data_IF_055481043154
#
_entry.id   IF_055481043154
#
_cell.length_a   1.000
_cell.length_b   1.000
_cell.length_c   1.000
_cell.angle_alpha   90.00
_cell.angle_beta   90.00
_cell.angle_gamma   90.00
#
_symmetry.space_group_name_H-M   'P 1'
#
loop_
_entity.id
_entity.type
_entity.pdbx_description
1 polymer ?
#
# COMPACT_ATOMS: atom_id res chain seq x y z
N UNK A 1 0.73 14.51 -12.52
CA UNK A 1 0.76 13.85 -11.48
C UNK A 1 2.44 13.98 -10.92
N UNK A 2 2.49 14.41 -9.59
CA UNK A 2 3.95 14.98 -9.32
C UNK A 2 4.30 13.55 -8.55
N UNK A 3 5.38 13.23 -8.78
CA UNK A 3 6.04 12.05 -7.60
C UNK A 3 7.27 12.83 -6.89
N UNK A 4 7.35 12.39 -5.58
CA UNK A 4 8.19 13.41 -4.75
C UNK A 4 8.27 12.07 -3.76
N UNK A 5 10.07 12.06 -4.44
CA UNK A 5 10.92 10.97 -2.93
C UNK A 5 12.17 11.41 -3.21
N UNK A 6 12.17 13.54 -3.17
CA UNK A 6 13.38 13.68 -2.64
C UNK A 6 13.85 13.90 -0.66
N UNK A 7 12.93 13.54 -0.21
CA UNK A 7 12.63 13.38 1.34
C UNK A 7 13.12 12.27 1.76
N UNK A 8 12.99 10.80 1.06
CA UNK A 8 12.97 9.59 1.54
C UNK A 8 12.14 9.29 2.40
N UNK A 9 10.99 9.77 2.41
CA UNK A 9 10.13 9.12 3.49
C UNK A 9 8.91 9.73 2.69
N UNK A 10 8.19 8.68 3.34
CA UNK A 10 6.42 8.78 3.13
C UNK A 10 5.51 10.21 3.46
N UNK A 11 5.04 10.18 2.99
CA UNK A 11 3.80 11.71 3.55
C UNK A 11 3.14 11.31 4.68
N UNK A 12 2.28 9.70 4.94
CA UNK A 12 2.06 9.42 5.79
C UNK A 12 3.14 8.49 6.77
N UNK A 13 2.49 8.73 7.84
CA UNK A 13 3.98 8.23 9.18
C UNK A 13 3.57 6.54 8.72
N UNK A 14 4.26 5.92 8.30
CA UNK A 14 4.79 4.15 8.43
C UNK A 14 4.13 4.08 9.37
N UNK A 15 4.62 4.17 10.67
CA UNK A 15 4.00 2.96 12.43
C UNK A 15 2.01 3.54 12.02
N UNK A 16 1.65 4.31 11.98
CA UNK A 16 0.62 5.11 11.64
C UNK A 16 0.04 3.78 10.38
N UNK A 17 0.22 3.85 9.67
CA UNK A 17 -0.11 3.25 8.17
C UNK A 17 0.13 1.34 8.89
N UNK A 18 1.21 1.18 9.67
CA UNK A 18 0.98 -0.35 9.97
C UNK A 18 0.30 -0.90 11.43
N UNK A 19 -0.33 0.09 11.95
CA UNK A 19 -0.88 -0.16 12.61
C UNK A 19 -2.13 -0.12 12.11
N UNK A 20 -2.64 0.80 11.29
CA UNK A 20 -4.00 0.34 10.87
C UNK A 20 -4.38 -0.88 9.94
N UNK A 21 -3.26 -1.28 9.45
CA UNK A 21 -3.01 -2.50 8.27
C UNK A 21 -3.36 -3.45 9.42
N UNK A 22 -2.84 -3.43 10.94
CA UNK A 22 -2.62 -4.62 11.38
C UNK A 22 -4.30 -4.80 12.56
N UNK A 23 -4.50 -3.41 12.62
CA UNK A 23 -5.88 -3.57 13.56
C UNK A 23 -6.99 -3.63 12.44
N UNK A 24 -6.69 -3.99 11.10
CA UNK A 24 -7.80 -3.92 9.98
C UNK A 24 -8.79 -2.52 9.76
N UNK A 25 -8.18 -1.60 10.55
CA UNK A 25 -9.06 -0.06 10.39
C UNK A 25 -8.46 0.00 8.68
N UNK A 26 -8.58 -0.41 7.48
CA UNK A 26 -8.23 -0.45 6.42
C UNK A 26 -9.73 -0.74 5.12
N UNK A 27 -9.50 0.06 3.86
CA UNK A 27 -10.35 -0.38 2.99
C UNK A 27 -9.55 -0.71 1.69
N UNK A 28 -9.69 -1.27 1.32
CA UNK A 28 -8.99 -1.60 -0.52
C UNK A 28 -10.71 -0.70 -1.22
N UNK A 29 -9.90 0.11 -1.90
CA UNK A 29 -10.43 0.34 -3.01
C UNK A 29 -11.18 0.10 -3.95
N UNK A 30 -12.38 0.51 -4.39
CA UNK A 30 -13.35 -0.41 -5.56
C UNK A 30 -13.05 0.37 -6.67
N UNK A 31 -12.62 -0.02 -7.56
CA UNK A 31 -12.04 0.43 -8.57
C UNK A 31 -12.09 -0.28 -10.14
N UNK A 32 -12.88 0.05 -11.15
CA UNK A 32 -13.34 -0.46 -12.26
C UNK A 32 -11.90 -1.24 -12.92
N UNK A 33 -10.75 -1.07 -12.92
CA UNK A 33 -9.52 -1.79 -12.78
C UNK A 33 -9.39 -2.72 -12.39
N UNK A 34 -9.93 -2.89 -11.26
CA UNK A 34 -9.30 -4.30 -10.04
C UNK A 34 -8.08 -3.98 -9.45
N UNK A 35 -7.50 -2.88 -9.55
CA UNK A 35 -5.80 -2.87 -9.39
C UNK A 35 -5.70 -2.96 -7.59
N UNK A 36 -6.90 -2.46 -6.74
CA UNK A 36 -6.32 -2.62 -5.51
C UNK A 36 -6.86 -4.04 -5.01
N UNK A 37 -7.67 -4.98 -5.80
CA UNK A 37 -8.00 -6.19 -5.15
C UNK A 37 -6.90 -7.40 -4.96
N UNK A 38 -6.90 -7.53 -3.37
CA UNK A 38 -5.61 -8.40 -3.35
C UNK A 38 -5.75 -9.62 -4.12
N UNK A 39 -6.72 -9.97 -4.95
CA UNK A 39 -6.84 -11.42 -5.54
C UNK A 39 -6.21 -11.84 -7.07
N UNK A 40 -5.71 -10.35 -7.04
CA UNK A 40 -5.04 -10.14 -8.26
C UNK A 40 -3.49 -10.62 -8.23
N UNK A 41 -3.32 -10.69 -6.68
CA UNK A 41 -2.06 -11.72 -6.68
C UNK A 41 -1.94 -12.98 -5.60
N UNK A 42 -3.56 -13.64 -5.52
CA UNK A 42 -3.91 -14.51 -5.30
C UNK A 42 -3.92 -14.49 -3.48
N UNK A 43 -4.34 -13.42 -2.75
CA UNK A 43 -4.23 -13.09 -1.87
C UNK A 43 -5.28 -13.17 -1.22
N UNK A 44 -5.86 -13.43 0.20
CA UNK A 44 -7.24 -12.79 0.68
C UNK A 44 -6.42 -11.30 1.26
N UNK A 45 -8.00 -10.30 1.53
CA UNK A 45 -7.41 -8.73 2.46
C UNK A 45 -6.82 -9.21 3.67
N UNK A 46 -7.22 -10.52 4.23
CA UNK A 46 -5.81 -10.57 5.63
C UNK A 46 -4.62 -10.51 5.44
N UNK A 47 -4.21 -11.64 4.33
CA UNK A 47 -2.77 -12.06 3.95
C UNK A 47 -2.46 -10.28 3.41
N UNK A 48 -3.42 -9.54 2.71
CA UNK A 48 -2.48 -8.44 2.20
C UNK A 48 -2.41 -7.24 3.25
N UNK A 49 -3.34 -7.08 3.97
CA UNK A 49 -3.07 -6.33 5.10
C UNK A 49 -1.70 -6.67 6.48
N UNK A 50 -1.19 -8.23 6.23
CA UNK A 50 -0.52 -8.44 7.19
C UNK A 50 0.73 -7.73 6.36
N UNK A 51 1.05 -7.76 5.31
CA UNK A 51 1.87 -7.58 4.34
C UNK A 51 2.32 -5.87 4.45
N UNK A 52 1.18 -4.99 4.45
CA UNK A 52 1.20 -3.65 4.58
C UNK A 52 2.00 -3.43 6.10
N UNK A 53 1.11 -4.11 7.04
CA UNK A 53 1.18 -4.18 8.56
C UNK A 53 2.75 -4.44 8.67
N UNK A 54 3.81 -5.15 7.59
CA UNK A 54 5.25 -4.94 7.76
C UNK A 54 6.09 -4.27 6.93
N UNK A 55 5.17 -3.02 6.49
CA UNK A 55 6.28 -2.23 5.66
C UNK A 55 7.38 -1.80 6.43
N UNK A 56 8.54 -1.86 5.42
CA UNK A 56 9.89 -1.39 5.82
C UNK A 56 9.99 0.03 5.36
N UNK A 57 10.52 0.98 6.07
CA UNK A 57 10.84 2.19 5.55
C UNK A 57 11.80 2.37 3.90
N UNK A 58 12.43 1.13 3.72
CA UNK A 58 13.07 0.84 2.84
C UNK A 58 12.34 0.39 1.35
N UNK A 59 10.83 0.01 1.98
CA UNK A 59 9.97 -0.54 0.55
C UNK A 59 9.49 0.70 0.24
N UNK A 60 9.74 1.66 0.81
CA UNK A 60 8.76 3.17 0.20
C UNK A 60 9.56 3.63 -1.13
N UNK A 61 8.68 4.11 -2.30
CA UNK A 61 9.07 4.40 -3.24
C UNK A 61 9.13 5.80 -3.65
N UNK A 62 7.63 6.50 -3.52
CA UNK A 62 7.54 7.66 -3.54
C UNK A 62 6.28 7.94 -3.09
N UNK A 63 5.75 9.71 -3.04
CA UNK A 63 4.80 10.40 -2.85
C UNK A 63 4.12 10.24 -4.51
N UNK A 64 2.78 10.48 -4.63
CA UNK A 64 2.32 11.00 -5.62
C UNK A 64 0.98 11.78 -5.26
N UNK A 65 1.14 13.15 -6.14
CA UNK A 65 -0.07 13.66 -5.75
C UNK A 65 -0.33 14.23 -6.72
N UNK A 66 -1.65 14.02 -7.20
CA UNK A 66 -2.36 14.00 -8.21
C UNK A 66 -3.58 15.40 -7.76
N UNK A 67 -3.86 16.23 -9.03
CA UNK A 67 -4.67 17.32 -8.47
C UNK A 67 -6.09 17.12 -8.23
N UNK A 68 -6.46 17.47 -6.93
CA UNK A 68 -7.29 17.37 -6.31
C UNK A 68 -7.90 16.28 -5.66
N UNK A 69 -6.80 15.59 -5.24
CA UNK A 69 -6.68 14.38 -4.36
C UNK A 69 -5.81 13.99 -3.56
N UNK A 70 -6.04 13.14 -2.45
CA UNK A 70 -4.94 13.32 -1.12
C UNK A 70 -4.16 13.29 -1.85
N UNK A 71 -2.67 13.10 -1.11
CA UNK A 71 -1.22 12.38 -1.71
C UNK A 71 -1.44 10.79 -1.31
N UNK A 72 -1.01 10.46 -2.34
CA UNK A 72 -0.73 8.76 -1.77
C UNK A 72 0.77 8.20 -1.55
N UNK A 73 1.23 7.35 -0.72
CA UNK A 73 2.03 6.84 -0.30
C UNK A 73 2.57 5.26 -1.51
N UNK A 74 3.64 5.54 -2.17
CA UNK A 74 3.42 4.05 -3.17
C UNK A 74 4.92 3.18 -2.32
N UNK A 75 4.71 1.73 -2.54
CA UNK A 75 5.95 0.90 -1.64
C UNK A 75 6.00 -0.08 -2.47
N UNK A 76 7.27 -0.57 -2.74
CA UNK A 76 7.23 -1.47 -3.64
C UNK A 76 7.70 -2.92 -2.77
N UNK A 77 7.59 -3.90 -2.56
CA UNK A 77 8.26 -5.27 -1.90
C UNK A 77 7.83 -6.27 -2.46
N UNK A 78 9.35 -7.09 -2.41
CA UNK A 78 9.63 -8.33 -2.44
C UNK A 78 9.01 -9.57 -1.93
N UNK A 79 7.82 -9.85 -2.49
CA UNK A 79 7.45 -11.06 -1.38
C UNK A 79 7.61 -12.68 -2.53
N UNK A 80 7.57 -13.12 -1.17
CA UNK A 80 8.00 -14.51 -2.38
C UNK A 80 6.91 -15.40 -2.16
N UNK A 81 6.36 -16.20 -3.05
CA UNK A 81 5.03 -16.96 -3.44
C UNK A 81 5.73 -18.32 -3.11
N UNK A 82 5.20 -18.77 -1.86
CA UNK A 82 5.39 -20.20 -1.04
C UNK A 82 5.25 -20.94 -2.02
N UNK A 83 4.28 -21.75 -2.65
CA UNK A 83 4.08 -22.67 -3.80
C UNK A 83 4.86 -22.79 -4.64
N UNK A 84 6.05 -21.95 -5.25
CA UNK A 84 6.43 -22.09 -5.76
C UNK A 84 7.73 -21.34 -6.27
N UNK A 85 8.40 -20.77 -4.95
CA UNK A 85 9.37 -20.08 -4.64
C UNK A 85 9.65 -19.19 -5.79
N UNK A 86 8.55 -18.29 -6.22
CA UNK A 86 8.99 -17.76 -6.98
C UNK A 86 8.94 -15.87 -6.02
N UNK A 87 9.96 -15.08 -6.36
CA UNK A 87 9.93 -13.80 -5.63
C UNK A 87 9.16 -12.48 -6.58
N UNK A 88 7.85 -12.19 -6.04
CA UNK A 88 6.93 -10.80 -7.09
C UNK A 88 7.32 -9.66 -6.53
N UNK A 89 7.24 -8.45 -6.90
CA UNK A 89 7.59 -7.06 -6.55
C UNK A 89 5.76 -6.37 -6.23
N UNK A 90 5.47 -6.41 -5.44
CA UNK A 90 3.90 -5.94 -5.28
C UNK A 90 4.12 -4.58 -4.99
N UNK A 91 3.42 -3.74 -5.80
CA UNK A 91 3.17 -2.33 -6.20
C UNK A 91 1.59 -2.31 -5.24
N UNK A 92 2.50 -1.23 -4.22
CA UNK A 92 1.13 -0.86 -3.06
C UNK A 92 1.28 0.33 -2.80
N UNK A 93 -0.45 1.39 -3.53
CA UNK A 93 -0.29 2.70 -3.51
C UNK A 93 -1.72 3.01 -2.18
N UNK A 94 -1.42 3.52 -1.48
CA UNK A 94 -2.16 3.78 -0.13
C UNK A 94 -2.25 5.45 0.15
N UNK A 95 -3.00 5.71 1.07
CA UNK A 95 -3.73 6.79 1.11
C UNK A 95 -4.28 6.59 3.27
N UNK A 96 -3.96 7.81 4.08
CA UNK A 96 -4.55 7.71 5.74
C UNK A 96 -5.70 9.02 5.03
N UNK A 97 -6.84 8.36 5.83
CA UNK A 97 -8.21 9.41 5.79
C UNK A 97 -8.73 9.25 7.11
N UNK A 98 -9.92 10.38 7.44
CA UNK A 98 -10.36 10.87 8.47
C UNK A 98 -9.52 11.19 9.51
N UNK A 99 -8.53 11.96 9.60
CA UNK A 99 -7.34 12.36 10.27
C UNK A 99 -6.88 10.81 11.13
N UNK A 100 -6.12 10.13 10.63
CA UNK A 100 -5.68 9.35 10.60
C UNK A 100 -6.43 7.82 11.01
N UNK A 101 -7.99 7.77 10.60
CA UNK A 101 -8.56 6.75 11.53
C UNK A 101 -8.21 5.86 10.38
N UNK A 102 -8.59 5.66 9.24
CA UNK A 102 -8.54 4.78 8.13
C UNK A 102 -7.59 4.44 7.13
N UNK A 103 -7.17 3.56 6.71
CA UNK A 103 -5.91 3.42 5.76
C UNK A 103 -7.11 3.15 4.42
N UNK A 104 -6.89 3.35 3.24
CA UNK A 104 -7.00 3.37 2.08
C UNK A 104 -5.93 2.74 1.06
N UNK A 105 -6.24 1.36 0.71
CA UNK A 105 -5.62 0.58 -0.47
C UNK A 105 -6.02 1.14 -1.66
N UNK A 106 -5.46 1.95 -2.35
CA UNK A 106 -5.57 2.15 -4.07
C UNK A 106 -5.40 1.65 -4.83
N UNK A 107 -3.93 0.40 -4.21
CA UNK A 107 -3.30 -0.60 -5.61
C UNK A 107 -2.60 -1.31 -5.08
N UNK A 108 -2.95 -2.60 -5.12
CA UNK A 108 -2.07 -3.49 -4.57
C UNK A 108 -1.98 -4.48 -5.55
N UNK A 109 -0.77 -4.67 -6.53
CA UNK A 109 -0.69 -5.47 -7.55
C UNK A 109 1.13 -5.97 -7.98
N UNK A 110 1.01 -6.86 -8.83
CA UNK A 110 2.25 -6.66 -9.28
C UNK A 110 2.85 -5.62 -10.46
#
# INVERSE_FOLDING_TARGET
>A
MVGRNDLLKPYYDIQLVRMLAASGAAKFLMRADGKANPTNVGMDTATALGIIAKLSPMDFDMTVEEGGRPPADVYKVRHQILENRLSVVLYIKLSVRNDGRLLIVISFHQ
#
